data_IF_941139941147
#
_entry.id   IF_941139941147
#
_cell.length_a   1.000
_cell.length_b   1.000
_cell.length_c   1.000
_cell.angle_alpha   90.00
_cell.angle_beta   90.00
_cell.angle_gamma   90.00
#
_symmetry.space_group_name_H-M   'P 1'
#
loop_
_entity.id
_entity.type
_entity.pdbx_description
1 polymer ?
#
# COMPACT_ATOMS: atom_id res chain seq x y z
N UNK A 1 35.77 34.73 17.47
CA UNK A 1 33.87 34.57 17.86
C UNK A 1 32.69 34.04 17.10
N UNK A 2 33.22 35.38 15.98
CA UNK A 2 31.94 35.17 14.64
C UNK A 2 32.05 34.13 13.93
N UNK A 3 33.21 33.57 13.47
CA UNK A 3 33.58 32.39 12.53
C UNK A 3 33.24 30.94 13.23
N UNK A 4 33.46 31.11 14.78
CA UNK A 4 32.59 29.96 15.61
C UNK A 4 31.29 30.02 15.34
N UNK A 5 30.36 31.14 15.93
CA UNK A 5 28.60 30.97 16.11
C UNK A 5 28.53 31.14 14.63
N UNK A 6 29.24 31.49 13.05
CA UNK A 6 28.92 30.99 11.80
C UNK A 6 28.78 29.67 11.61
N UNK A 7 29.85 29.18 12.32
CA UNK A 7 29.96 27.29 11.78
C UNK A 7 29.02 26.48 12.78
N UNK A 8 28.45 26.85 14.12
CA UNK A 8 27.54 26.39 14.76
C UNK A 8 25.74 26.98 14.21
N UNK A 9 26.05 28.04 13.54
CA UNK A 9 24.62 28.14 12.89
C UNK A 9 24.36 27.40 11.65
N UNK A 10 25.50 26.96 10.75
CA UNK A 10 25.47 26.52 9.85
C UNK A 10 25.58 24.55 10.18
N UNK A 11 25.67 24.35 11.14
CA UNK A 11 25.53 22.74 11.48
C UNK A 11 23.81 22.98 12.10
N UNK A 12 23.09 23.68 12.43
CA UNK A 12 22.32 23.88 13.43
C UNK A 12 21.06 23.93 12.03
N UNK A 13 21.31 24.97 11.37
CA UNK A 13 20.68 25.32 9.95
C UNK A 13 20.56 23.35 8.96
N UNK A 14 21.65 23.18 8.69
CA UNK A 14 21.80 22.13 8.31
C UNK A 14 21.39 20.88 8.73
N UNK A 15 21.15 20.58 9.81
CA UNK A 15 20.13 19.49 10.84
C UNK A 15 19.18 19.72 10.88
N UNK A 16 18.48 21.22 10.85
CA UNK A 16 16.89 20.96 10.47
C UNK A 16 16.83 20.55 9.11
N UNK A 17 17.35 21.06 8.37
CA UNK A 17 16.52 21.36 6.97
C UNK A 17 16.49 20.03 6.96
N UNK A 18 17.69 18.99 7.13
CA UNK A 18 18.10 17.51 6.84
C UNK A 18 16.55 16.96 7.37
N UNK A 19 16.38 17.29 8.71
CA UNK A 19 15.16 16.48 9.17
C UNK A 19 13.95 16.61 8.52
N UNK A 20 13.52 18.05 8.12
CA UNK A 20 12.62 19.20 7.59
C UNK A 20 12.54 17.40 6.11
N UNK A 21 13.79 17.84 5.59
CA UNK A 21 13.73 16.74 4.45
C UNK A 21 13.46 15.44 4.34
N UNK A 22 13.65 14.90 5.53
CA UNK A 22 13.89 13.31 5.80
C UNK A 22 12.07 13.05 6.08
N UNK A 23 11.55 14.06 6.74
CA UNK A 23 10.33 13.75 6.80
C UNK A 23 9.26 14.20 5.52
N UNK A 24 9.41 15.76 4.84
CA UNK A 24 8.60 15.58 3.89
C UNK A 24 8.52 15.00 2.61
N UNK A 25 9.82 14.46 2.32
CA UNK A 25 10.36 13.62 1.15
C UNK A 25 8.84 12.55 0.90
N UNK A 26 9.07 11.93 2.14
CA UNK A 26 8.33 10.31 1.83
C UNK A 26 6.33 10.83 1.52
N UNK A 27 6.04 11.76 2.41
CA UNK A 27 4.70 12.25 2.41
C UNK A 27 4.43 12.97 0.82
N UNK A 28 5.47 13.39 0.35
CA UNK A 28 4.75 14.51 -0.89
C UNK A 28 5.15 12.69 -2.21
N UNK A 29 6.13 11.78 -1.98
CA UNK A 29 6.16 10.67 -2.89
C UNK A 29 4.59 9.85 -2.86
N UNK A 30 4.18 9.92 -1.38
CA UNK A 30 3.17 8.76 -1.39
C UNK A 30 1.75 9.83 -1.68
N UNK A 31 1.65 10.94 -1.69
CA UNK A 31 1.04 11.82 -2.18
C UNK A 31 0.80 11.74 -3.63
N UNK A 32 1.81 12.05 -4.01
CA UNK A 32 2.14 11.71 -5.92
C UNK A 32 1.07 10.53 -6.55
N UNK A 33 2.09 9.42 -5.30
CA UNK A 33 1.71 7.92 -5.94
C UNK A 33 0.14 8.05 -5.53
N UNK A 34 -0.91 7.99 -4.68
CA UNK A 34 -1.75 8.11 -4.33
C UNK A 34 -2.70 8.74 -5.64
N UNK A 35 -2.26 10.12 -5.97
CA UNK A 35 -3.27 10.96 -6.83
C UNK A 35 -3.22 10.34 -8.26
N UNK A 36 -1.94 9.37 -8.44
CA UNK A 36 -1.70 8.60 -9.83
C UNK A 36 -3.05 7.82 -9.55
N UNK A 37 -2.99 6.83 -8.54
CA UNK A 37 -3.37 5.77 -8.76
C UNK A 37 -5.26 6.18 -8.73
N UNK A 38 -6.03 7.45 -8.26
CA UNK A 38 -6.72 7.91 -8.14
C UNK A 38 -7.23 8.24 -9.60
N UNK A 39 -6.24 9.45 -10.22
CA UNK A 39 -6.41 9.77 -11.68
C UNK A 39 -7.18 8.57 -12.56
N UNK A 40 -5.74 7.06 -12.60
CA UNK A 40 -6.41 6.36 -13.37
C UNK A 40 -8.01 5.87 -13.01
N UNK A 41 -8.51 6.37 -12.03
CA UNK A 41 -9.91 5.77 -11.36
C UNK A 41 -10.86 6.64 -11.45
N UNK A 42 -10.60 7.75 -12.15
CA UNK A 42 -12.08 8.51 -12.09
C UNK A 42 -12.07 8.96 -10.43
N UNK A 43 -10.95 9.28 -9.96
CA UNK A 43 -10.80 9.70 -8.29
C UNK A 43 -11.59 8.27 -7.34
N UNK A 44 -11.89 7.44 -7.48
CA UNK A 44 -12.68 6.56 -7.00
C UNK A 44 -11.47 5.74 -5.35
N UNK A 45 -11.48 6.55 -4.40
CA UNK A 45 -10.93 5.48 -3.38
C UNK A 45 -11.54 4.25 -2.78
N UNK A 46 -10.88 3.51 -2.03
CA UNK A 46 -11.30 2.54 -1.38
C UNK A 46 -12.20 1.28 -2.41
N UNK A 47 -11.14 0.89 -3.22
CA UNK A 47 -12.07 0.07 -4.72
C UNK A 47 -10.81 -0.15 -4.95
N UNK A 48 -10.42 -2.12 -5.08
CA UNK A 48 -8.94 -2.54 -5.50
C UNK A 48 -9.05 -2.14 -7.21
N UNK A 49 -8.12 -1.83 -7.47
CA UNK A 49 -7.73 -1.67 -9.19
C UNK A 49 -6.62 -2.64 -9.37
N UNK A 50 -6.97 -3.83 -10.76
CA UNK A 50 -6.13 -4.56 -10.82
C UNK A 50 -5.24 -4.65 -12.58
N UNK A 51 -4.16 -4.26 -12.40
CA UNK A 51 -3.32 -4.16 -12.88
C UNK A 51 -2.97 -5.52 -14.08
N UNK A 52 -2.92 -5.31 -15.32
CA UNK A 52 -2.10 -6.44 -15.48
C UNK A 52 -0.11 -6.69 -15.42
N UNK A 53 0.02 -7.47 -15.99
CA UNK A 53 1.42 -7.64 -15.89
C UNK A 53 1.94 -6.33 -16.26
N UNK A 54 3.19 -5.82 -15.55
CA UNK A 54 4.05 -4.76 -16.15
C UNK A 54 4.75 -5.39 -17.70
N UNK A 55 4.68 -4.00 -18.57
CA UNK A 55 5.47 -4.56 -19.70
C UNK A 55 7.10 -4.10 -18.82
N UNK A 56 8.14 -4.05 -19.59
CA UNK A 56 9.68 -3.13 -19.48
C UNK A 56 9.43 -1.63 -19.83
N UNK A 57 8.26 -1.08 -20.65
CA UNK A 57 7.95 -0.18 -20.79
C UNK A 57 7.12 0.96 -19.68
N UNK A 58 6.46 0.17 -18.71
CA UNK A 58 5.96 0.24 -17.42
C UNK A 58 6.71 1.17 -16.76
N UNK A 59 6.65 2.18 -16.63
CA UNK A 59 7.34 3.55 -15.61
C UNK A 59 6.11 4.24 -14.61
N UNK A 60 5.08 3.81 -14.81
CA UNK A 60 4.10 4.55 -13.81
C UNK A 60 4.02 5.25 -12.43
N UNK A 61 4.91 3.69 -11.43
CA UNK A 61 4.98 4.04 -10.47
C UNK A 61 6.59 3.20 -10.43
N UNK A 62 7.66 3.46 -9.44
CA UNK A 62 8.19 2.86 -8.79
C UNK A 62 8.78 1.34 -9.46
N UNK A 63 9.80 1.19 -10.34
CA UNK A 63 10.24 0.36 -11.24
C UNK A 63 9.72 -1.37 -10.92
N UNK A 64 8.39 -1.48 -11.43
CA UNK A 64 7.54 -2.67 -10.90
C UNK A 64 8.27 -4.08 -11.88
N UNK A 65 8.54 -4.88 -11.05
CA UNK A 65 8.79 -6.46 -11.33
C UNK A 65 8.20 -7.39 -12.67
N UNK A 66 8.96 -7.19 -13.39
CA UNK A 66 8.15 -7.85 -15.02
C UNK A 66 7.33 -9.54 -14.61
N UNK A 67 7.66 -9.81 -13.21
CA UNK A 67 7.80 -11.03 -12.97
C UNK A 67 5.75 -11.37 -11.98
N UNK A 68 5.78 -9.77 -11.27
CA UNK A 68 4.58 -9.45 -10.63
C UNK A 68 2.94 -9.05 -11.25
N UNK A 69 2.09 -9.27 -10.98
CA UNK A 69 0.79 -8.56 -11.62
C UNK A 69 0.28 -7.64 -10.11
N UNK A 70 0.30 -6.66 -10.01
CA UNK A 70 -0.27 -5.93 -9.24
C UNK A 70 -2.08 -5.41 -9.07
N UNK A 71 -2.55 -5.37 -8.06
CA UNK A 71 -3.66 -4.84 -7.28
C UNK A 71 -3.47 -3.53 -6.24
N UNK A 72 -3.50 -2.72 -6.75
CA UNK A 72 -3.61 -1.37 -5.53
C UNK A 72 -4.73 -0.78 -5.38
N UNK A 73 -5.41 -0.47 -4.04
CA UNK A 73 -6.48 0.36 -3.39
C UNK A 73 -6.02 1.70 -2.74
N UNK A 74 -6.11 2.98 -3.20
CA UNK A 74 -5.74 4.25 -2.44
C UNK A 74 -6.84 3.94 -0.94
N UNK A 75 -6.92 3.82 0.00
CA UNK A 75 -7.92 3.58 1.24
C UNK A 75 -7.71 5.06 1.58
N UNK A 76 -9.38 5.48 2.01
CA UNK A 76 -9.21 6.27 2.51
C UNK A 76 -10.56 6.15 3.88
N UNK A 77 -9.68 6.19 5.09
CA UNK A 77 -10.91 5.66 6.11
C UNK A 77 -11.35 6.89 6.79
N UNK A 78 -11.36 8.34 6.83
CA UNK A 78 -12.28 9.18 6.94
C UNK A 78 -13.66 8.60 7.32
N UNK A 79 -14.49 7.87 6.78
CA UNK A 79 -15.62 7.50 6.86
C UNK A 79 -16.00 6.03 7.57
N UNK A 80 -14.62 6.01 8.24
CA UNK A 80 -14.71 4.59 9.40
C UNK A 80 -13.97 3.61 8.62
N UNK A 81 -13.87 2.60 9.10
CA UNK A 81 -13.37 0.91 8.86
C UNK A 81 -13.61 0.59 7.59
N UNK A 82 -12.84 -0.25 7.07
CA UNK A 82 -12.72 -1.22 5.63
C UNK A 82 -12.25 -2.51 5.62
N UNK A 83 -12.90 -3.07 4.80
CA UNK A 83 -12.92 -4.41 4.90
C UNK A 83 -12.18 -4.78 3.66
N UNK A 84 -11.22 -5.41 3.55
CA UNK A 84 -10.37 -5.93 2.48
C UNK A 84 -10.67 -7.30 2.46
N UNK A 85 -11.03 -7.73 1.69
CA UNK A 85 -11.54 -9.76 1.28
C UNK A 85 -11.13 -9.89 0.06
N UNK A 86 -10.74 -11.59 0.12
CA UNK A 86 -10.18 -11.54 -1.38
C UNK A 86 -10.00 -13.26 -1.28
N UNK A 87 -9.93 -14.05 -2.37
CA UNK A 87 -9.16 -15.59 -2.79
C UNK A 87 -7.89 -15.20 -3.05
N UNK A 88 -7.06 -16.40 -2.62
CA UNK A 88 -5.64 -16.37 -2.92
C UNK A 88 -5.63 -17.66 -4.13
N UNK A 89 -4.82 -16.84 -5.34
CA UNK A 89 -4.52 -17.87 -6.58
C UNK A 89 -4.07 -19.20 -5.59
N UNK A 90 -3.93 -20.47 -6.48
CA UNK A 90 -3.92 -21.86 -5.53
C UNK A 90 -2.49 -21.87 -5.36
N UNK A 91 -2.44 -22.83 -4.30
CA UNK A 91 -0.86 -23.03 -3.63
C UNK A 91 0.24 -23.33 -4.45
N UNK A 92 1.13 -22.97 -3.83
CA UNK A 92 2.46 -22.99 -4.74
C UNK A 92 2.38 -21.64 -5.53
N UNK A 93 1.86 -20.50 -5.62
CA UNK A 93 1.72 -19.00 -6.28
C UNK A 93 2.17 -18.02 -4.99
N UNK A 94 2.94 -17.55 -5.41
CA UNK A 94 2.89 -16.03 -4.13
C UNK A 94 2.23 -15.31 -4.36
N UNK A 95 1.57 -15.01 -3.06
CA UNK A 95 0.73 -13.77 -2.96
C UNK A 95 1.05 -12.43 -1.86
N UNK A 96 1.23 -11.80 -2.06
CA UNK A 96 1.01 -11.15 -0.52
C UNK A 96 0.08 -9.38 -0.75
N UNK A 97 -0.53 -9.25 0.29
CA UNK A 97 -1.04 -7.92 0.79
C UNK A 97 -0.45 -7.39 1.76
N UNK A 98 0.59 -6.03 1.19
CA UNK A 98 1.55 -5.20 2.15
C UNK A 98 0.07 -3.69 1.86
N UNK A 99 0.27 -2.91 3.34
CA UNK A 99 -0.31 -1.97 3.82
C UNK A 99 0.80 -0.58 4.12
N UNK A 100 0.83 0.36 3.18
CA UNK A 100 1.56 1.60 3.14
C UNK A 100 0.68 2.81 3.65
N UNK A 101 1.41 3.02 5.08
CA UNK A 101 0.66 4.74 5.44
C UNK A 101 1.20 5.77 4.28
N UNK A 102 0.32 6.51 4.80
CA UNK A 102 0.95 8.11 4.12
C UNK A 102 2.16 8.40 4.11
N UNK A 103 2.88 8.50 5.01
CA UNK A 103 4.28 8.31 5.33
C UNK A 103 5.32 7.33 4.56
N UNK A 104 4.66 6.57 3.49
CA UNK A 104 5.31 5.70 3.25
C UNK A 104 5.78 3.94 3.84
N UNK A 105 5.38 4.30 5.04
CA UNK A 105 5.91 2.99 5.41
C UNK A 105 5.08 1.55 5.87
N UNK A 106 5.51 0.62 5.04
CA UNK A 106 4.81 -0.17 4.77
C UNK A 106 4.66 -1.26 6.88
N UNK A 107 3.57 -0.71 7.08
CA UNK A 107 3.13 -1.06 8.93
C UNK A 107 2.89 -2.99 8.55
N UNK A 108 2.19 -2.91 7.48
CA UNK A 108 0.96 -4.64 7.66
C UNK A 108 2.00 -5.20 6.57
N UNK A 109 1.97 -6.58 6.41
CA UNK A 109 2.20 -7.42 5.34
C UNK A 109 1.68 -8.87 5.52
N UNK A 110 0.82 -9.18 4.82
CA UNK A 110 0.34 -10.95 5.01
C UNK A 110 0.64 -11.56 3.56
N UNK A 111 0.76 -12.43 3.75
CA UNK A 111 1.37 -13.51 2.76
C UNK A 111 0.73 -14.75 2.87
N UNK A 112 0.79 -15.77 1.91
CA UNK A 112 0.28 -16.75 1.30
C UNK A 112 0.71 -18.01 2.21
N UNK A 113 1.78 -17.91 2.98
CA UNK A 113 2.01 -18.43 3.58
C UNK A 113 1.73 -18.61 5.66
N UNK A 114 0.90 -17.57 5.75
CA UNK A 114 0.36 -17.22 6.99
C UNK A 114 -1.24 -17.63 6.59
N UNK A 115 -2.10 -17.93 5.68
CA UNK A 115 -2.99 -17.74 5.21
C UNK A 115 -3.04 -19.77 4.89
N UNK A 116 -4.23 -20.29 5.95
CA UNK A 116 -3.99 -21.58 5.52
C UNK A 116 -5.87 -22.49 4.65
N UNK A 117 -6.50 -21.49 4.15
CA UNK A 117 -7.36 -21.77 4.05
C UNK A 117 -7.63 -20.83 2.89
N UNK A 118 -6.53 -20.30 1.87
CA UNK A 118 -6.26 -19.44 0.61
C UNK A 118 -7.39 -18.16 0.63
N UNK A 119 -7.69 -17.68 1.62
CA UNK A 119 -8.95 -16.64 1.81
C UNK A 119 -8.28 -15.39 2.78
N UNK A 120 -7.81 -14.09 1.96
CA UNK A 120 -7.55 -13.01 3.07
C UNK A 120 -8.66 -12.53 3.78
N UNK A 121 -9.51 -11.78 4.79
CA UNK A 121 -10.27 -11.04 5.34
C UNK A 121 -9.52 -9.85 6.41
N UNK A 122 -9.86 -8.79 5.77
CA UNK A 122 -8.51 -7.78 6.75
C UNK A 122 -9.44 -6.95 6.85
N UNK A 123 -9.77 -6.24 8.14
CA UNK A 123 -10.38 -4.86 8.75
C UNK A 123 -9.46 -3.79 8.73
N UNK A 124 -9.18 -2.94 7.70
CA UNK A 124 -8.79 -1.71 8.18
C UNK A 124 -9.36 -0.62 9.22
N UNK A 125 -8.86 -0.16 10.25
CA UNK A 125 -9.44 0.69 11.11
C UNK A 125 -8.64 2.20 10.95
N UNK A 126 -9.15 3.44 11.26
CA UNK A 126 -9.15 4.79 10.89
C UNK A 126 -7.77 4.74 12.53
N UNK A 127 -6.21 5.94 12.32
CA UNK A 127 -5.76 6.28 13.79
C UNK A 127 -6.52 6.03 14.89
N UNK A 128 -7.70 6.59 14.85
CA UNK A 128 -8.40 6.70 16.18
C UNK A 128 -9.38 6.09 17.12
N UNK A 129 -9.27 4.50 16.32
CA UNK A 129 -9.66 3.27 16.86
C UNK A 129 -8.99 2.54 17.78
N UNK A 130 -9.69 2.30 18.66
CA UNK A 130 -9.23 1.62 19.68
C UNK A 130 -9.31 0.10 19.95
N UNK A 131 -9.14 -0.64 18.89
CA UNK A 131 -9.56 -2.03 18.19
C UNK A 131 -7.86 -2.64 18.28
N UNK A 132 -7.95 -3.85 19.29
CA UNK A 132 -6.89 -4.60 19.33
C UNK A 132 -6.70 -5.11 17.97
N UNK A 133 -4.99 -5.06 18.04
CA UNK A 133 -4.34 -5.32 16.78
C UNK A 133 -4.64 -7.09 16.44
N UNK A 134 -4.71 -7.81 15.19
CA UNK A 134 -4.82 -9.11 14.84
C UNK A 134 -4.28 -9.23 13.66
N UNK A 135 -4.28 -10.26 12.95
CA UNK A 135 -4.27 -10.52 11.53
C UNK A 135 -4.96 -9.97 10.65
N UNK A 136 -6.53 -9.98 11.27
CA UNK A 136 -7.50 -9.67 10.49
C UNK A 136 -8.26 -8.23 11.31
N UNK A 137 -7.98 -7.34 12.40
CA UNK A 137 -7.85 -6.38 12.15
C UNK A 137 -7.10 -5.32 12.52
N UNK A 138 -6.50 -4.75 11.76
CA UNK A 138 -5.15 -3.73 11.56
C UNK A 138 -5.53 -2.52 11.64
N UNK A 139 -4.58 -1.52 12.45
CA UNK A 139 -5.01 -0.40 12.76
C UNK A 139 -4.30 0.60 11.89
N UNK A 140 -4.20 1.31 11.25
CA UNK A 140 -3.56 1.94 10.11
C UNK A 140 -3.03 3.49 10.62
N UNK A 141 -1.96 3.57 10.78
CA UNK A 141 -1.29 5.24 11.32
C UNK A 141 -1.50 6.21 10.10
N UNK A 142 -2.35 6.00 9.31
CA UNK A 142 -2.61 7.38 8.68
C UNK A 142 -4.55 6.95 8.37
N UNK A 143 -4.97 8.21 7.89
CA UNK A 143 -5.84 8.44 7.56
C UNK A 143 -6.08 7.79 6.14
N UNK A 144 -5.15 8.10 5.49
CA UNK A 144 -4.91 7.32 4.01
C UNK A 144 -3.50 6.37 3.72
N UNK A 145 -3.57 6.15 2.69
CA UNK A 145 -2.38 5.30 2.06
C UNK A 145 -2.62 4.10 1.24
N UNK A 146 -2.21 3.31 0.82
CA UNK A 146 -2.13 2.29 -0.41
C UNK A 146 -2.15 0.97 0.39
N UNK A 147 -3.03 0.26 -0.06
CA UNK A 147 -3.12 -1.27 -0.36
C UNK A 147 -2.88 -1.81 -1.32
N UNK A 148 -1.50 -2.94 -1.23
CA UNK A 148 -1.08 -3.39 -2.51
C UNK A 148 -0.88 -4.60 -2.39
N UNK A 149 -1.23 -5.42 -3.50
CA UNK A 149 -1.15 -6.80 -3.22
C UNK A 149 -0.37 -7.11 -4.70
N UNK A 150 0.15 -8.16 -4.07
CA UNK A 150 1.47 -8.48 -5.40
C UNK A 150 1.13 -10.15 -5.71
N UNK A 151 1.05 -10.42 -7.13
CA UNK A 151 0.84 -11.66 -7.48
C UNK A 151 1.92 -12.24 -8.35
N UNK A 152 2.62 -13.07 -8.47
CA UNK A 152 3.53 -13.72 -9.32
C UNK A 152 3.11 -14.40 -10.62
N UNK A 153 3.35 -14.19 -11.85
CA UNK A 153 2.91 -14.60 -13.00
C UNK A 153 4.19 -15.29 -13.55
N UNK A 154 4.34 -16.66 -13.13
CA UNK A 154 5.35 -17.44 -13.81
C UNK A 154 5.27 -17.56 -15.58
N UNK A 155 4.36 -18.28 -15.89
CA UNK A 155 3.79 -18.22 -17.28
C UNK A 155 2.60 -17.91 -17.65
N UNK A 156 2.31 -18.13 -19.27
CA UNK A 156 0.67 -17.22 -20.01
C UNK A 156 -0.32 -17.78 -19.19
N UNK A 157 -0.09 -19.23 -18.65
CA UNK A 157 -1.47 -19.70 -18.26
C UNK A 157 -1.50 -19.71 -16.76
N UNK A 158 -0.29 -18.44 -16.41
CA UNK A 158 -1.14 -17.78 -14.80
C UNK A 158 -1.89 -16.91 -14.75
N UNK A 159 -2.30 -16.44 -15.81
CA UNK A 159 -2.96 -15.18 -16.49
C UNK A 159 -4.67 -15.52 -15.84
N UNK A 160 -5.16 -16.76 -16.35
CA UNK A 160 -6.75 -16.70 -15.94
C UNK A 160 -6.91 -16.96 -14.17
N UNK A 161 -5.95 -17.65 -13.64
CA UNK A 161 -6.25 -18.19 -12.23
C UNK A 161 -5.72 -16.61 -11.45
N UNK A 162 -4.43 -15.47 -11.70
CA UNK A 162 -4.77 -14.23 -11.17
C UNK A 162 -5.54 -13.31 -11.23
N UNK A 163 -5.98 -13.04 -12.37
CA UNK A 163 -7.43 -12.63 -13.13
C UNK A 163 -8.76 -13.22 -11.81
N UNK A 164 -8.93 -14.45 -11.79
CA UNK A 164 -9.90 -15.14 -10.86
C UNK A 164 -9.63 -14.47 -9.34
N UNK A 165 -8.16 -14.26 -8.78
CA UNK A 165 -8.09 -13.87 -7.36
C UNK A 165 -8.85 -12.09 -7.54
N UNK A 166 -8.22 -11.82 -8.49
CA UNK A 166 -8.18 -9.87 -8.54
C UNK A 166 -10.06 -10.16 -8.98
N UNK A 167 -10.92 -10.80 -9.22
CA UNK A 167 -11.94 -10.25 -9.65
C UNK A 167 -12.67 -11.06 -8.21
N UNK A 168 -12.05 -11.69 -7.31
CA UNK A 168 -12.65 -12.14 -5.72
C UNK A 168 -12.46 -10.75 -4.92
N UNK A 169 -11.58 -10.01 -5.10
CA UNK A 169 -10.92 -9.21 -3.96
C UNK A 169 -11.89 -7.64 -3.93
N UNK A 170 -12.08 -7.18 -2.70
CA UNK A 170 -12.73 -6.11 -2.37
C UNK A 170 -12.12 -5.41 -1.75
N UNK A 171 -12.93 -3.80 -1.65
CA UNK A 171 -12.14 -3.06 -0.65
C UNK A 171 -13.59 -2.37 -0.48
N UNK A 172 -13.92 -2.60 0.24
CA UNK A 172 -15.43 -1.69 0.73
C UNK A 172 -15.54 -1.25 2.08
N UNK A 173 -16.36 -0.24 2.72
CA UNK A 173 -17.02 0.39 3.89
C UNK A 173 -17.16 -1.24 4.98
N UNK A 174 -16.46 -1.40 6.14
CA UNK A 174 -16.95 -2.41 7.20
C UNK A 174 -18.17 -2.21 7.64
N UNK A 175 -19.26 -3.47 7.58
CA UNK A 175 -20.40 -3.55 8.10
C UNK A 175 -20.13 -2.95 9.74
N UNK A 176 -20.83 -2.63 9.98
CA UNK A 176 -21.25 -2.29 11.66
C UNK A 176 -21.42 -3.32 12.21
#
# INVERSE_FOLDING_TARGET
MIIALGLVAGIVLGFITYRVILQQVPIRLMTMAEQRLLTMRNNASNIFFHGRAPTAKARQIVMPSPDLVYSSCVYDLAKGPLRMQGNLPPAGHYWSLSLYAHNTDNYFVLNDRELSDRRFDVTLHPPSSRVAENQTAVKSPSVTGIALIRMIQRREDDLAMIQASQQSTTCQPAQA
#
